data_IF_879218992529
#
_entry.id   IF_879218992529
#
_cell.length_a   1.000
_cell.length_b   1.000
_cell.length_c   1.000
_cell.angle_alpha   90.00
_cell.angle_beta   90.00
_cell.angle_gamma   90.00
#
_symmetry.space_group_name_H-M   'P 1'
#
loop_
_entity.id
_entity.type
_entity.pdbx_description
1 polymer ?
#
# COMPACT_ATOMS: atom_id res chain seq x y z
N UNK A 1 6.90 4.42 -16.66
CA UNK A 1 8.35 4.16 -15.51
C UNK A 1 8.29 3.23 -15.20
N UNK A 2 9.86 2.38 -15.11
CA UNK A 2 9.94 1.35 -14.29
C UNK A 2 10.47 1.35 -12.93
N UNK A 3 9.29 1.54 -11.52
CA UNK A 3 10.15 1.52 -10.29
C UNK A 3 11.21 0.77 -10.14
N UNK A 4 12.23 1.06 -9.10
CA UNK A 4 13.36 0.24 -8.37
C UNK A 4 12.80 -1.36 -8.04
N UNK A 5 13.05 -2.61 -8.71
CA UNK A 5 12.51 -3.58 -7.68
C UNK A 5 12.86 -3.40 -6.70
N UNK A 6 13.86 -3.15 -5.69
CA UNK A 6 14.07 -3.34 -4.56
C UNK A 6 12.79 -2.41 -3.75
N UNK A 7 12.37 -1.77 -3.73
CA UNK A 7 11.49 -0.48 -3.75
C UNK A 7 9.90 -1.35 -3.86
N UNK A 8 9.95 -1.53 -5.03
CA UNK A 8 8.92 -3.14 -5.18
C UNK A 8 8.50 -4.04 -3.82
N UNK A 9 9.33 -4.57 -4.13
CA UNK A 9 10.09 -5.77 -3.00
C UNK A 9 9.23 -5.37 -1.71
N UNK A 10 9.81 -4.13 -1.28
CA UNK A 10 9.83 -3.49 0.13
C UNK A 10 8.06 -3.49 -0.03
N UNK A 11 7.99 -2.91 -0.81
CA UNK A 11 6.10 -2.11 -0.64
C UNK A 11 5.37 -2.97 -0.19
N UNK A 12 5.67 -4.40 -1.51
CA UNK A 12 4.98 -5.93 -1.01
C UNK A 12 5.75 -6.64 0.16
N UNK A 13 6.26 -6.40 0.73
CA UNK A 13 6.56 -7.09 1.85
C UNK A 13 5.93 -6.70 2.93
N UNK A 14 5.79 -4.71 2.86
CA UNK A 14 5.53 -4.15 4.10
C UNK A 14 4.12 -5.17 5.40
N UNK A 15 3.75 -5.88 4.97
CA UNK A 15 2.13 -6.40 5.30
C UNK A 15 2.32 -7.34 6.12
N UNK A 16 3.70 -7.86 6.70
CA UNK A 16 3.95 -9.11 7.30
C UNK A 16 3.40 -8.71 9.53
N UNK A 17 2.89 -7.79 9.64
CA UNK A 17 2.54 -7.19 10.94
C UNK A 17 1.30 -7.41 11.57
N UNK A 18 0.69 -8.72 11.77
CA UNK A 18 -0.11 -9.35 12.59
C UNK A 18 -0.38 -8.90 14.37
N UNK A 19 -1.44 -8.04 14.18
CA UNK A 19 -1.47 -7.23 15.80
C UNK A 19 -2.95 -8.91 16.53
N UNK A 20 -2.89 -9.94 15.88
CA UNK A 20 -3.20 -11.15 15.78
C UNK A 20 -4.55 -11.45 16.00
N UNK A 21 -5.11 -10.51 15.90
CA UNK A 21 -6.58 -10.28 15.10
C UNK A 21 -6.88 -9.94 13.73
N UNK A 22 -5.84 -8.74 13.02
CA UNK A 22 -6.04 -8.57 11.84
C UNK A 22 -4.87 -8.70 11.08
N UNK A 23 -4.81 -9.41 9.85
CA UNK A 23 -3.69 -9.69 8.93
C UNK A 23 -3.84 -8.79 7.59
N UNK A 24 -3.08 -8.28 7.07
CA UNK A 24 -3.02 -8.05 5.92
C UNK A 24 -2.08 -8.43 5.20
N UNK A 25 -2.44 -9.37 3.89
CA UNK A 25 -1.42 -10.19 3.11
C UNK A 25 -1.57 -9.32 1.27
N UNK A 26 -0.47 -9.12 1.29
CA UNK A 26 -0.75 -8.45 -0.40
C UNK A 26 -0.15 -9.68 -1.30
N UNK A 27 -1.08 -10.10 -1.96
CA UNK A 27 -0.84 -10.68 -3.19
C UNK A 27 -0.56 -9.87 -4.33
N UNK A 28 -0.64 -8.97 -4.60
CA UNK A 28 -0.34 -8.28 -5.41
C UNK A 28 -0.04 -6.43 -5.57
N UNK A 29 1.55 -5.73 -6.34
CA UNK A 29 1.30 -4.19 -6.38
C UNK A 29 1.46 -4.00 -7.88
N UNK A 30 0.73 -3.05 -8.09
CA UNK A 30 0.96 -2.37 -9.27
C UNK A 30 0.80 -0.85 -8.49
N UNK A 31 2.46 0.03 -9.70
CA UNK A 31 2.45 1.55 -9.37
C UNK A 31 2.42 2.21 -10.59
N UNK A 32 1.32 3.20 -10.88
CA UNK A 32 1.44 3.88 -11.97
C UNK A 32 1.70 4.98 -11.69
N UNK A 33 2.75 5.62 -12.55
CA UNK A 33 3.25 7.12 -12.57
C UNK A 33 1.91 7.58 -12.82
N UNK A 34 0.52 8.39 -12.15
CA UNK A 34 0.12 9.36 -13.16
C UNK A 34 0.41 11.03 -13.41
N UNK A 35 1.29 11.10 -12.87
CA UNK A 35 1.81 12.45 -13.62
C UNK A 35 3.31 12.89 -13.40
N UNK A 36 3.93 13.50 -13.52
CA UNK A 36 5.90 13.38 -13.06
C UNK A 36 5.41 13.64 -11.75
N UNK A 37 6.00 12.70 -11.05
CA UNK A 37 6.14 12.75 -9.16
C UNK A 37 4.88 12.72 -8.52
N UNK A 38 4.22 11.81 -9.26
CA UNK A 38 3.03 11.69 -8.66
C UNK A 38 2.47 10.11 -8.86
N UNK A 39 2.14 9.46 -7.98
CA UNK A 39 2.12 7.88 -8.24
C UNK A 39 0.71 7.25 -7.64
N UNK A 40 -0.08 6.33 -8.67
CA UNK A 40 -1.26 5.86 -7.72
C UNK A 40 -0.48 3.87 -7.32
N UNK A 41 -0.37 3.86 -6.12
CA UNK A 41 -0.20 2.69 -5.81
C UNK A 41 -1.71 1.48 -5.38
N UNK A 42 -1.23 0.53 -6.10
CA UNK A 42 -2.56 -0.13 -6.53
C UNK A 42 -2.44 -1.58 -5.95
N UNK A 43 -2.93 -1.71 -4.44
CA UNK A 43 -2.76 -2.98 -3.78
C UNK A 43 -4.14 -4.03 -4.00
N UNK A 44 -3.44 -4.96 -4.30
CA UNK A 44 -4.60 -6.48 -3.82
C UNK A 44 -4.06 -7.15 -2.92
N UNK A 45 -4.96 -7.32 -1.54
CA UNK A 45 -4.99 -7.12 -0.38
C UNK A 45 -5.56 -8.46 -0.15
N UNK A 46 -5.52 -9.88 0.69
CA UNK A 46 -5.81 -10.49 1.99
C UNK A 46 -5.90 -9.99 2.71
N UNK A 47 -7.17 -9.54 3.52
CA UNK A 47 -7.06 -9.14 4.77
C UNK A 47 -7.82 -10.21 5.90
N UNK A 48 -7.83 -11.06 6.52
CA UNK A 48 -7.73 -11.88 7.22
C UNK A 48 -8.33 -11.36 8.58
N UNK A 49 -9.36 -11.55 9.15
CA UNK A 49 -9.84 -11.15 10.95
C UNK A 49 -10.04 -12.31 11.71
N UNK A 50 -9.83 -12.55 12.64
CA UNK A 50 -10.38 -13.81 13.41
C UNK A 50 -11.31 -13.90 13.60
N UNK A 51 -12.12 -15.16 13.12
CA UNK A 51 -13.31 -14.91 13.72
C UNK A 51 -13.99 -15.22 12.01
N UNK A 52 -13.32 -14.63 11.33
CA UNK A 52 -14.10 -14.09 9.47
C UNK A 52 -13.39 -14.93 8.46
N UNK A 53 -13.98 -15.45 7.33
CA UNK A 53 -13.83 -15.49 6.54
C UNK A 53 -12.53 -14.46 5.75
N UNK A 54 -11.29 -14.77 5.25
CA UNK A 54 -10.46 -13.75 4.34
C UNK A 54 -11.14 -13.08 3.67
N UNK A 55 -11.04 -12.06 3.36
CA UNK A 55 -11.42 -10.73 2.43
C UNK A 55 -10.65 -10.63 1.43
N UNK A 56 -10.73 -10.25 -0.11
CA UNK A 56 -9.85 -9.87 -1.01
C UNK A 56 -10.40 -8.60 -1.06
N UNK A 57 -9.63 -7.39 -1.29
CA UNK A 57 -9.64 -6.35 -1.11
C UNK A 57 -8.56 -5.47 -2.25
N UNK A 58 -9.03 -4.42 -3.07
CA UNK A 58 -8.27 -3.74 -4.39
C UNK A 58 -8.28 -2.66 -3.40
N UNK A 59 -6.75 -1.71 -3.43
CA UNK A 59 -6.99 -0.76 -2.38
C UNK A 59 -5.91 0.51 -3.18
N UNK A 60 -6.39 1.45 -3.64
CA UNK A 60 -5.11 2.55 -4.62
C UNK A 60 -5.14 3.63 -3.35
N UNK A 61 -3.83 3.69 -3.48
CA UNK A 61 -3.07 5.00 -2.97
C UNK A 61 -3.12 5.89 -3.40
N UNK A 62 -3.06 7.33 -3.62
CA UNK A 62 -2.90 8.28 -4.16
C UNK A 62 -2.21 8.84 -3.83
N UNK A 63 -0.40 9.11 -4.26
CA UNK A 63 0.71 9.21 -3.86
C UNK A 63 1.36 10.47 -4.27
N UNK A 64 1.05 12.15 -4.35
CA UNK A 64 0.90 13.45 -4.69
C UNK A 64 2.27 14.05 -4.24
N UNK A 65 2.90 13.23 -3.00
CA UNK A 65 4.26 14.38 -2.13
C UNK A 65 4.96 13.88 -3.01
N UNK A 66 5.18 14.82 -3.65
CA UNK A 66 6.54 15.19 -4.84
C UNK A 66 7.88 15.38 -3.60
N UNK A 67 7.82 15.57 -2.80
CA UNK A 67 9.10 15.51 -1.85
C UNK A 67 9.59 14.05 -1.58
N UNK A 68 8.54 13.52 -1.37
CA UNK A 68 9.36 11.82 -1.50
C UNK A 68 9.02 11.47 -2.68
N UNK A 69 8.89 11.72 -3.78
CA UNK A 69 8.81 11.57 -5.06
C UNK A 69 9.98 10.25 -5.93
N UNK A 70 11.07 10.93 -5.32
CA UNK A 70 13.07 10.27 -5.61
C UNK A 70 13.07 8.98 -5.57
N UNK A 71 12.08 8.64 -4.02
CA UNK A 71 11.95 6.82 -3.78
C UNK A 71 11.41 6.31 -5.00
N UNK A 72 10.29 6.82 -5.70
CA UNK A 72 10.23 5.89 -6.94
C UNK A 72 10.90 6.17 -8.13
N UNK A 73 11.80 6.94 -7.83
CA UNK A 73 12.50 7.36 -9.39
C UNK A 73 13.65 7.07 -8.73
N UNK A 74 14.34 7.15 -8.57
CA UNK A 74 16.17 6.70 -8.25
C UNK A 74 16.38 5.64 -7.76
N UNK A 75 16.77 5.06 -8.38
CA UNK A 75 17.65 3.77 -7.78
C UNK A 75 18.03 3.44 -6.56
N UNK A 76 16.52 2.63 -6.05
CA UNK A 76 16.64 2.68 -4.54
C UNK A 76 17.53 2.19 -4.04
N UNK A 77 19.02 2.96 -3.36
CA UNK A 77 19.84 2.15 -3.20
C UNK A 77 20.36 2.50 -1.72
N UNK A 78 19.44 3.27 -0.78
CA UNK A 78 18.87 3.21 0.84
C UNK A 78 17.89 2.49 1.27
N UNK A 79 18.43 1.10 1.62
CA UNK A 79 17.51 0.75 2.67
C UNK A 79 16.62 1.18 3.40
N UNK A 80 17.06 2.19 4.03
CA UNK A 80 16.43 2.29 5.15
C UNK A 80 15.19 3.58 4.63
N UNK A 81 15.50 4.11 3.82
CA UNK A 81 14.32 5.39 3.10
C UNK A 81 13.37 4.03 2.34
N UNK A 82 14.04 3.21 1.49
CA UNK A 82 13.11 2.31 1.15
C UNK A 82 11.73 1.56 2.77
N UNK A 83 12.40 1.25 3.59
CA UNK A 83 12.02 0.77 4.78
C UNK A 83 11.54 1.82 5.63
N UNK A 84 11.20 3.05 5.13
CA UNK A 84 10.51 4.08 5.70
C UNK A 84 9.25 4.41 4.99
N UNK A 85 9.52 4.55 3.93
CA UNK A 85 8.54 4.32 2.45
C UNK A 85 7.42 2.87 3.20
N UNK A 86 7.81 2.02 3.05
CA UNK A 86 6.88 0.86 3.60
C UNK A 86 6.20 0.70 4.42
N UNK A 87 7.02 1.35 5.23
CA UNK A 87 6.17 1.59 6.86
C UNK A 87 5.02 2.69 6.99
N UNK A 88 5.41 3.54 5.92
CA UNK A 88 4.17 5.08 6.14
C UNK A 88 2.82 4.37 5.53
N UNK A 89 3.49 3.07 4.31
CA UNK A 89 2.20 2.90 3.38
C UNK A 89 1.61 1.99 4.36
N UNK A 90 2.20 1.23 5.00
CA UNK A 90 1.63 0.42 5.93
C UNK A 90 0.57 0.83 6.72
N UNK A 91 0.63 1.94 7.95
CA UNK A 91 -0.15 3.13 8.51
C UNK A 91 -0.91 3.54 7.79
N UNK A 92 -0.86 3.90 6.11
CA UNK A 92 -1.84 4.53 5.57
C UNK A 92 -2.91 3.40 4.98
N UNK A 93 -2.38 2.19 5.39
CA UNK A 93 -3.54 1.67 4.91
C UNK A 93 -4.09 0.93 5.92
N UNK A 94 -3.83 0.96 7.02
CA UNK A 94 -4.00 0.35 8.16
C UNK A 94 -5.42 1.17 8.57
N UNK A 95 -5.10 2.79 8.69
CA UNK A 95 -5.89 3.76 8.45
C UNK A 95 -6.90 3.96 7.70
N UNK A 96 -6.77 3.76 6.74
CA UNK A 96 -7.66 3.37 5.36
C UNK A 96 -8.65 2.26 5.81
N UNK A 97 -8.11 1.23 6.30
CA UNK A 97 -8.75 -0.16 6.45
C UNK A 97 -9.86 0.02 8.25
N UNK A 98 -9.19 1.02 8.95
CA UNK A 98 -10.33 1.20 9.74
C UNK A 98 -11.16 2.67 9.83
N UNK A 99 -11.46 3.72 8.43
CA UNK A 99 -11.93 4.52 8.66
C UNK A 99 -12.93 4.16 6.71
N UNK A 100 -12.95 3.39 6.54
CA UNK A 100 -13.34 2.71 5.18
C UNK A 100 -14.92 2.94 5.30
N UNK A 101 -14.96 2.19 6.47
CA UNK A 101 -16.57 2.71 6.76
C UNK A 101 -17.48 3.75 6.77
N UNK A 102 -16.81 4.73 7.57
CA UNK A 102 -17.12 6.37 8.06
C UNK A 102 -16.90 7.04 7.11
N UNK A 103 -15.45 7.20 6.14
CA UNK A 103 -15.27 8.25 5.43
C UNK A 103 -15.59 8.30 3.52
N UNK A 104 -16.18 9.26 3.07
CA UNK A 104 -16.69 8.46 1.47
C UNK A 104 -15.22 8.54 0.50
N UNK A 105 -14.26 9.22 1.06
CA UNK A 105 -13.05 9.34 0.43
C UNK A 105 -12.33 7.77 0.62
N UNK A 106 -12.03 7.58 1.85
CA UNK A 106 -11.63 6.15 2.33
C UNK A 106 -11.98 5.17 1.19
N UNK A 107 -13.64 5.02 1.63
CA UNK A 107 -14.53 4.00 0.48
C UNK A 107 -14.29 3.88 -0.63
N UNK A 108 -13.44 5.40 -1.37
CA UNK A 108 -13.43 5.38 -2.50
C UNK A 108 -12.38 4.55 -3.08
N UNK A 109 -11.31 4.52 -2.31
CA UNK A 109 -9.77 3.80 -1.94
C UNK A 109 -9.70 2.28 -2.16
N UNK A 110 -10.57 2.13 -1.88
CA UNK A 110 -10.63 0.56 -1.96
C UNK A 110 -12.18 -0.13 -2.27
N UNK A 111 -12.22 -1.68 -2.52
CA UNK A 111 -13.22 -2.24 -3.60
C UNK A 111 -12.85 -3.83 -2.40
N UNK A 112 -13.80 -4.20 -2.26
CA UNK A 112 -14.09 -5.32 -1.57
C UNK A 112 -14.09 -6.30 -3.16
N UNK A 113 -13.29 -7.35 -3.50
CA UNK A 113 -12.84 -8.54 -4.64
C UNK A 113 -13.19 -9.75 -4.46
N UNK A 114 -14.20 -9.86 -5.18
CA UNK A 114 -14.48 -11.83 -5.08
C UNK A 114 -13.32 -12.92 -5.95
#
# INVERSE_FOLDING_TARGET
>A
MKIPEETRAALAACFSRSDGELVFSVNGLDVTERQPRSFDLTYDLTVTRKGHDPERWEVTLCWDDKSQADLFETDGRDPERVRMLAFVVQSLIQEWWDTKARNRQSAKMGRQIH
#
